data_IF_182569542466
#
_entry.id   IF_182569542466
#
_cell.length_a   1.000
_cell.length_b   1.000
_cell.length_c   1.000
_cell.angle_alpha   90.00
_cell.angle_beta   90.00
_cell.angle_gamma   90.00
#
_symmetry.space_group_name_H-M   'P 1'
#
loop_
_entity.id
_entity.type
_entity.pdbx_description
1 polymer ?
#
# COMPACT_ATOMS: atom_id res chain seq x y z
N UNK A 1 -12.23 16.10 36.01
CA UNK A 1 -11.82 15.15 34.67
C UNK A 1 -11.42 16.50 33.64
N UNK A 2 -10.35 16.62 33.23
CA UNK A 2 -9.88 17.83 32.63
C UNK A 2 -9.33 17.07 31.44
N UNK A 3 -10.08 16.93 30.45
CA UNK A 3 -9.81 16.88 28.74
C UNK A 3 -8.43 17.82 28.66
N UNK A 4 -7.60 17.38 28.89
CA UNK A 4 -5.79 17.80 28.01
C UNK A 4 -6.21 18.47 27.23
N UNK A 5 -6.73 19.35 26.66
CA UNK A 5 -6.43 19.74 25.39
C UNK A 5 -4.87 19.92 24.41
N UNK A 6 -4.92 19.02 23.52
CA UNK A 6 -3.41 18.62 22.57
C UNK A 6 -3.18 19.91 22.09
N UNK A 7 -2.15 20.32 22.29
CA UNK A 7 -1.36 21.54 21.43
C UNK A 7 -1.93 22.23 20.44
N UNK A 8 -1.94 23.19 19.75
CA UNK A 8 -2.82 23.44 19.05
C UNK A 8 -2.16 23.46 17.41
N UNK A 9 -0.62 23.34 17.62
CA UNK A 9 0.25 22.71 16.56
C UNK A 9 0.52 21.20 16.58
N UNK A 10 -0.58 20.28 17.05
CA UNK A 10 -0.73 18.71 16.80
C UNK A 10 -1.61 18.15 15.37
N UNK A 11 -1.25 17.90 14.50
CA UNK A 11 -1.95 17.56 13.33
C UNK A 11 -2.84 16.28 14.12
N UNK A 12 -4.25 17.20 13.33
CA UNK A 12 -5.72 15.85 14.24
C UNK A 12 -5.57 14.86 12.80
N UNK A 13 -5.16 15.00 12.13
CA UNK A 13 -4.94 13.42 10.90
C UNK A 13 -3.19 13.99 10.35
N UNK A 14 -2.82 12.49 11.08
CA UNK A 14 -1.09 12.50 10.32
C UNK A 14 -1.35 11.59 9.08
N UNK A 15 -0.87 11.93 7.63
CA UNK A 15 -1.18 10.63 7.03
C UNK A 15 0.19 11.07 6.01
N UNK A 16 0.06 9.86 5.60
CA UNK A 16 1.34 9.46 4.14
C UNK A 16 0.89 8.97 3.84
N UNK A 17 0.94 9.06 2.13
CA UNK A 17 0.97 8.48 1.08
C UNK A 17 2.24 7.85 0.66
N UNK A 18 2.03 6.77 -0.30
CA UNK A 18 3.40 6.48 -0.61
C UNK A 18 2.28 5.61 -2.45
N UNK A 19 3.18 5.96 -3.27
CA UNK A 19 2.54 5.37 -4.51
C UNK A 19 3.66 5.79 -5.67
N UNK A 20 3.54 4.54 -6.32
CA UNK A 20 4.64 4.34 -7.96
C UNK A 20 3.98 3.15 -8.47
N UNK A 21 4.69 3.68 -9.64
CA UNK A 21 4.65 2.63 -10.71
C UNK A 21 5.81 1.65 -10.68
N UNK A 22 5.82 0.45 -10.84
CA UNK A 22 6.54 -1.04 -10.82
C UNK A 22 6.58 -1.50 -12.07
N UNK A 23 7.77 -1.49 -12.88
CA UNK A 23 7.97 -1.88 -14.41
C UNK A 23 8.82 -2.92 -14.37
N UNK A 24 8.92 -3.99 -15.50
CA UNK A 24 9.71 -4.82 -15.34
C UNK A 24 9.79 -6.05 -14.37
N UNK A 25 8.29 -5.90 -13.30
CA UNK A 25 7.75 -7.17 -12.66
C UNK A 25 8.60 -8.42 -12.93
N UNK A 26 9.16 -9.38 -12.50
CA UNK A 26 9.49 -10.40 -12.55
C UNK A 26 8.59 -11.93 -12.18
N UNK A 27 8.31 -11.59 -11.19
CA UNK A 27 7.38 -12.43 -10.19
C UNK A 27 5.83 -12.79 -10.88
N UNK A 28 5.73 -13.81 -12.11
CA UNK A 28 4.33 -13.48 -13.06
C UNK A 28 3.11 -13.71 -11.96
N UNK A 29 3.42 -14.66 -11.00
CA UNK A 29 2.68 -15.41 -10.19
C UNK A 29 2.01 -14.45 -9.23
N UNK A 30 2.98 -13.69 -8.52
CA UNK A 30 2.32 -12.13 -8.01
C UNK A 30 1.21 -11.31 -9.08
N UNK A 31 1.70 -10.89 -10.21
CA UNK A 31 0.96 -10.43 -10.95
C UNK A 31 -0.42 -11.12 -11.63
N UNK A 32 -0.57 -12.21 -11.53
CA UNK A 32 -1.40 -13.43 -12.30
C UNK A 32 -2.56 -13.44 -10.78
N UNK A 33 -1.97 -13.97 -9.67
CA UNK A 33 -3.01 -14.80 -8.61
C UNK A 33 -3.48 -13.95 -7.67
N UNK A 34 -4.55 -13.93 -7.51
CA UNK A 34 -5.45 -12.90 -6.52
C UNK A 34 -4.82 -12.92 -4.96
N UNK A 35 -4.91 -14.88 -4.52
CA UNK A 35 -4.76 -15.04 -3.41
C UNK A 35 -3.15 -14.55 -3.06
N UNK A 36 -2.06 -14.75 -4.40
CA UNK A 36 -0.95 -14.49 -3.72
C UNK A 36 -0.72 -12.59 -3.24
N UNK A 37 -1.68 -11.92 -3.89
CA UNK A 37 -1.80 -10.55 -3.77
C UNK A 37 -2.55 -10.32 -2.47
N UNK A 38 -3.29 -10.95 -2.23
CA UNK A 38 -4.28 -10.89 -0.58
C UNK A 38 -2.58 -11.27 0.30
N UNK A 39 -2.16 -12.34 0.12
CA UNK A 39 -1.12 -12.19 1.22
C UNK A 39 0.30 -11.18 1.20
N UNK A 40 0.56 -10.70 0.10
CA UNK A 40 1.44 -9.57 0.15
C UNK A 40 0.86 -8.54 0.57
N UNK A 41 -0.27 -7.95 0.35
CA UNK A 41 -1.08 -7.18 1.18
C UNK A 41 -1.14 -6.94 2.45
N UNK A 42 -1.88 -8.75 2.57
CA UNK A 42 -1.50 -8.41 3.96
C UNK A 42 -0.14 -8.06 5.10
N UNK A 43 0.93 -9.17 4.49
CA UNK A 43 2.18 -8.60 5.13
C UNK A 43 2.63 -7.50 4.56
N UNK A 44 2.65 -6.58 3.85
CA UNK A 44 2.79 -5.32 3.81
C UNK A 44 2.01 -4.61 4.84
N UNK A 45 1.19 -4.60 5.04
CA UNK A 45 0.39 -3.95 6.49
C UNK A 45 1.12 -4.30 7.75
N UNK A 46 1.66 -6.11 7.40
CA UNK A 46 2.33 -6.02 9.16
C UNK A 46 3.56 -5.37 9.27
N UNK A 47 4.60 -5.27 7.55
CA UNK A 47 5.74 -4.90 7.75
C UNK A 47 5.29 -3.07 8.23
N UNK A 48 4.30 -2.75 7.65
CA UNK A 48 4.20 -1.17 7.67
C UNK A 48 3.50 -1.21 9.02
N UNK A 49 3.48 -1.39 10.01
CA UNK A 49 2.59 -1.48 11.33
C UNK A 49 0.99 -0.69 10.87
N UNK A 50 0.46 -1.41 10.01
CA UNK A 50 -1.03 -0.97 9.68
C UNK A 50 -2.14 -1.89 10.38
N UNK A 51 -3.49 -1.35 10.88
CA UNK A 51 -3.88 -2.37 11.28
C UNK A 51 -5.07 -2.67 9.87
N UNK A 52 -5.00 -4.07 9.57
CA UNK A 52 -5.66 -4.11 7.99
C UNK A 52 -7.10 -4.94 8.58
N UNK A 53 -8.23 -4.23 8.12
CA UNK A 53 -9.52 -4.70 8.82
C UNK A 53 -10.49 -5.43 7.52
N UNK A 54 -9.74 -5.22 6.26
CA UNK A 54 -9.86 -6.47 5.47
C UNK A 54 -9.03 -6.37 3.60
N UNK A 55 -9.40 -7.55 3.48
CA UNK A 55 -8.51 -7.63 2.18
C UNK A 55 -9.46 -8.41 0.69
N UNK A 56 -9.36 -7.85 -0.04
CA UNK A 56 -10.25 -8.04 -1.61
C UNK A 56 -9.71 -8.05 -2.76
N UNK A 57 -9.48 -9.10 -3.36
CA UNK A 57 -9.08 -8.86 -4.88
C UNK A 57 -10.27 -9.63 -5.97
N UNK A 58 -9.63 -9.16 -7.11
CA UNK A 58 -10.35 -9.46 -8.13
C UNK A 58 -9.36 -9.65 -9.35
N UNK A 59 -9.67 -10.76 -10.00
CA UNK A 59 -9.03 -11.07 -11.14
C UNK A 59 -9.82 -10.54 -12.53
N UNK A 60 -8.81 -9.42 -12.97
CA UNK A 60 -9.60 -9.02 -14.01
C UNK A 60 -8.73 -9.19 -15.11
N UNK A 61 -9.07 -10.08 -16.36
CA UNK A 61 -8.35 -10.70 -17.42
C UNK A 61 -6.97 -11.75 -16.82
N UNK A 62 -5.87 -11.50 -17.33
CA UNK A 62 -4.55 -11.97 -16.84
C UNK A 62 -4.39 -11.06 -15.10
N UNK A 63 -4.14 -10.29 -15.34
CA UNK A 63 -4.24 -9.05 -14.07
C UNK A 63 -4.83 -9.11 -12.65
N UNK A 64 -4.84 -8.63 -11.50
CA UNK A 64 -5.45 -8.62 -10.12
C UNK A 64 -5.39 -6.85 -9.92
N UNK A 65 -6.50 -6.77 -9.71
CA UNK A 65 -6.81 -5.35 -9.08
C UNK A 65 -6.97 -5.49 -7.33
N UNK A 66 -6.88 -5.22 -6.64
CA UNK A 66 -6.55 -5.69 -5.04
C UNK A 66 -6.60 -4.08 -3.92
N UNK A 67 -7.65 -4.40 -2.97
CA UNK A 67 -7.53 -3.13 -1.99
C UNK A 67 -7.13 -3.91 -0.86
N UNK A 68 -6.35 -3.49 0.45
CA UNK A 68 -6.24 -3.76 1.59
C UNK A 68 -6.78 -2.58 2.47
N UNK A 69 -8.30 -3.00 2.90
CA UNK A 69 -8.55 -1.68 3.70
C UNK A 69 -8.06 -1.48 5.28
N UNK A 70 -7.37 -0.71 5.42
CA UNK A 70 -6.56 -0.11 6.83
C UNK A 70 -7.52 0.88 8.09
N UNK A 71 -7.11 0.55 8.56
CA UNK A 71 -8.66 1.12 9.98
C UNK A 71 -8.59 2.46 9.56
N UNK A 72 -7.63 3.57 9.06
CA UNK A 72 -8.16 4.59 8.12
C UNK A 72 -7.35 5.14 7.00
N UNK A 73 -7.21 4.42 6.37
CA UNK A 73 -6.81 4.35 4.73
C UNK A 73 -7.19 3.01 4.06
N UNK A 74 -5.68 2.87 3.02
CA UNK A 74 -5.53 1.32 2.01
C UNK A 74 -4.32 1.56 1.79
N UNK A 75 -4.02 0.11 0.99
CA UNK A 75 -3.21 0.13 0.14
C UNK A 75 -3.98 -0.62 -1.27
N UNK A 76 -3.80 -0.58 -1.94
CA UNK A 76 -4.18 -1.09 -3.71
C UNK A 76 -3.12 -1.32 -4.60
N UNK A 77 -3.15 -2.12 -5.19
CA UNK A 77 -2.79 -2.74 -6.50
C UNK A 77 -3.20 -3.03 -7.84
N UNK A 78 -2.78 -2.78 -8.79
CA UNK A 78 -2.93 -3.09 -9.86
C UNK A 78 -2.27 -3.73 -10.88
N UNK A 79 -2.58 -4.78 -11.79
CA UNK A 79 -1.22 -5.30 -12.60
C UNK A 79 -1.73 -6.08 -13.85
N UNK A 80 -1.04 -5.63 -14.59
CA UNK A 80 -1.01 -5.45 -16.23
C UNK A 80 0.19 -6.54 -16.56
N UNK A 81 -0.27 -8.41 -16.18
CA UNK A 81 1.03 -9.56 -16.66
C UNK A 81 1.38 -8.96 -18.03
N UNK A 82 0.48 -8.57 -19.23
CA UNK A 82 1.14 -8.71 -20.58
C UNK A 82 2.12 -7.59 -20.49
N UNK A 83 2.63 -6.82 -19.80
CA UNK A 83 3.52 -5.75 -19.41
C UNK A 83 4.39 -5.95 -18.42
N UNK A 84 4.44 -6.77 -17.72
CA UNK A 84 4.86 -7.07 -16.37
C UNK A 84 4.77 -6.11 -15.65
N UNK A 85 3.76 -5.52 -15.55
CA UNK A 85 3.48 -3.82 -15.02
C UNK A 85 2.70 -3.66 -13.70
N UNK A 86 2.93 -3.26 -12.81
CA UNK A 86 1.93 -2.86 -11.63
C UNK A 86 1.76 -1.21 -11.15
N UNK A 87 0.79 -0.77 -10.74
CA UNK A 87 0.82 0.36 -9.84
C UNK A 87 0.06 -0.22 -8.53
N UNK A 88 0.80 0.69 -7.71
CA UNK A 88 0.31 0.62 -6.13
C UNK A 88 0.69 2.10 -5.17
N UNK A 89 -0.51 2.08 -4.09
CA UNK A 89 -0.67 3.08 -3.66
C UNK A 89 -0.65 2.51 -2.16
N UNK A 90 0.14 2.75 -1.23
CA UNK A 90 0.08 2.89 0.30
C UNK A 90 -0.14 3.96 0.88
N UNK A 91 -1.45 4.01 1.25
CA UNK A 91 -1.74 5.10 2.12
C UNK A 91 -2.17 4.64 3.75
N UNK A 92 -1.35 5.56 4.53
CA UNK A 92 -1.30 5.32 6.02
C UNK A 92 -1.83 6.88 6.93
N UNK A 93 -2.46 6.11 7.28
CA UNK A 93 -2.54 7.39 9.00
C UNK A 93 -1.77 7.06 10.64
N UNK A 94 -1.41 7.53 10.83
CA UNK A 94 -0.78 7.69 12.73
C UNK A 94 0.78 7.37 12.09
N UNK A 95 1.09 8.20 13.44
CA UNK A 95 3.05 8.16 13.09
C UNK A 95 3.59 6.93 13.31
N UNK A 96 2.67 5.63 14.03
CA UNK A 96 3.57 4.45 14.18
C UNK A 96 3.64 3.81 12.74
N UNK A 97 2.63 3.85 11.87
CA UNK A 97 2.59 3.70 10.45
C UNK A 97 4.08 3.75 9.68
N UNK A 98 4.30 3.13 8.84
CA UNK A 98 5.40 3.01 7.77
C UNK A 98 4.63 2.68 6.54
N UNK A 99 4.16 3.56 5.53
CA UNK A 99 3.99 3.42 4.26
C UNK A 99 4.99 3.03 3.10
N UNK A 100 6.08 3.31 3.17
CA UNK A 100 7.10 3.15 2.78
C UNK A 100 7.97 1.74 2.99
N UNK A 101 7.68 1.23 4.16
CA UNK A 101 8.19 -0.20 4.19
C UNK A 101 7.02 -1.03 3.89
N UNK A 102 5.88 -1.10 3.39
CA UNK A 102 5.12 -1.52 2.93
C UNK A 102 5.22 -1.57 1.30
N UNK A 103 5.03 -0.40 0.72
CA UNK A 103 5.54 -0.07 -0.41
C UNK A 103 6.76 -1.05 -1.02
N UNK A 104 7.66 -1.03 -0.27
CA UNK A 104 9.16 -1.51 -0.85
C UNK A 104 8.83 -2.59 -0.08
N UNK A 105 7.85 -3.79 0.74
CA UNK A 105 7.84 -5.04 0.33
C UNK A 105 6.96 -5.48 -0.59
N UNK A 106 6.36 -4.94 -1.13
CA UNK A 106 5.41 -5.05 -1.90
C UNK A 106 6.75 -5.35 -3.71
N UNK A 107 7.14 -4.02 -3.79
CA UNK A 107 8.08 -3.74 -4.37
C UNK A 107 9.05 -5.10 -4.87
N UNK A 108 9.26 -5.41 -3.11
CA UNK A 108 10.43 -6.37 -3.58
C UNK A 108 9.62 -7.79 -4.19
N UNK A 109 8.33 -7.98 -3.50
CA UNK A 109 7.27 -9.63 -4.26
C UNK A 109 7.76 -9.25 -5.47
N UNK A 110 7.14 -8.34 -5.87
CA UNK A 110 7.03 -8.23 -7.69
C UNK A 110 8.29 -8.30 -8.38
N UNK A 111 9.42 -7.60 -7.64
CA UNK A 111 10.71 -7.85 -8.62
C UNK A 111 10.57 -6.88 -9.90
N UNK A 112 10.18 -6.17 -9.73
CA UNK A 112 10.55 -4.98 -10.95
C UNK A 112 11.92 -4.49 -11.77
N UNK A 113 11.90 -4.37 -12.61
CA UNK A 113 13.56 -4.07 -12.93
C UNK A 113 13.39 -2.14 -12.45
N UNK A 114 12.70 -1.58 -12.80
CA UNK A 114 12.30 -0.23 -12.37
C UNK A 114 11.22 0.33 -11.94
N UNK A 115 11.70 1.67 -10.77
CA UNK A 115 10.55 2.08 -9.68
C UNK A 115 10.41 3.26 -9.98
N UNK A 116 9.89 3.91 -10.47
CA UNK A 116 9.00 5.07 -10.14
C UNK A 116 8.13 5.05 -8.96
N UNK A 117 8.38 6.08 -7.82
CA UNK A 117 8.03 6.16 -6.63
C UNK A 117 7.96 7.70 -6.55
N UNK A 118 6.60 7.61 -5.75
CA UNK A 118 6.21 9.37 -5.20
C UNK A 118 5.29 9.01 -3.93
N UNK A 119 5.74 10.17 -2.75
CA UNK A 119 4.68 10.69 -1.95
C UNK A 119 4.26 12.05 -2.15
N UNK A 120 3.03 11.73 -1.23
CA UNK A 120 2.45 12.42 -0.84
C UNK A 120 1.91 12.92 0.83
N UNK A 121 2.13 14.18 1.51
CA UNK A 121 1.38 14.25 2.59
C UNK A 121 -0.23 14.62 2.75
N UNK A 122 -0.49 14.19 3.53
CA UNK A 122 -2.00 13.87 3.78
C UNK A 122 -2.67 14.69 5.31
N UNK A 123 -1.66 15.14 6.02
CA UNK A 123 -1.98 15.38 7.24
C UNK A 123 -2.63 16.57 7.07
N UNK A 124 -3.50 16.66 8.13
CA UNK A 124 -4.60 17.93 8.39
C UNK A 124 -3.55 18.97 9.03
N UNK A 125 -3.51 20.58 8.42
CA UNK A 125 -3.16 21.51 9.03
C UNK A 125 -3.66 22.02 9.66
#
# INVERSE_FOLDING_TARGET
>A
MTQERLPEDTPRVIGRHVYGNLKGCRNYDALTNPAVIERVLREAGRVGRMTILDVKSWKIGEGVSAVAIVLESHITIHTWPEYRFATVDVYACGSQSNPLKAFNYIAKVLEPEDVVMGSADRSLE
#
